data_IF_565342708195
#
_entry.id   IF_565342708195
#
_cell.length_a   1.000
_cell.length_b   1.000
_cell.length_c   1.000
_cell.angle_alpha   90.00
_cell.angle_beta   90.00
_cell.angle_gamma   90.00
#
_symmetry.space_group_name_H-M   'P 1'
#
loop_
_entity.id
_entity.type
_entity.pdbx_description
1 polymer ?
#
# COMPACT_ATOMS: atom_id res chain seq x y z
N UNK A 1 -1.68 14.44 -15.44
CA UNK A 1 -3.05 13.45 -14.77
C UNK A 1 -2.45 13.65 -13.46
N UNK A 2 -2.78 14.64 -12.63
CA UNK A 2 -1.77 15.14 -11.32
C UNK A 2 -2.32 14.43 -10.36
N UNK A 3 -0.69 13.96 -9.24
CA UNK A 3 -1.30 13.45 -7.98
C UNK A 3 -1.89 14.75 -6.94
N UNK A 4 -2.96 14.78 -7.09
CA UNK A 4 -3.17 16.02 -6.43
C UNK A 4 -5.10 16.06 -5.82
N UNK A 5 -5.25 14.39 -5.46
CA UNK A 5 -6.22 14.01 -4.77
C UNK A 5 -5.91 14.38 -3.44
N UNK A 6 -5.77 15.17 -2.97
CA UNK A 6 -5.93 15.18 -1.25
C UNK A 6 -6.53 14.30 -0.26
N UNK A 7 -7.38 13.19 -1.13
CA UNK A 7 -7.94 11.83 -0.55
C UNK A 7 -6.75 10.45 -0.67
N UNK A 8 -5.95 10.38 -1.41
CA UNK A 8 -4.95 9.10 -1.37
C UNK A 8 -4.18 9.01 -0.74
N UNK A 9 -4.10 7.44 -0.45
CA UNK A 9 -3.20 7.14 0.30
C UNK A 9 -2.08 7.18 0.16
N UNK A 10 -0.92 8.12 0.15
CA UNK A 10 0.24 8.08 -0.16
C UNK A 10 1.64 7.72 0.47
N UNK A 11 2.80 6.67 0.35
CA UNK A 11 3.63 6.65 1.13
C UNK A 11 5.02 6.81 -0.37
N UNK A 12 6.20 7.03 0.29
CA UNK A 12 7.57 6.63 -0.28
C UNK A 12 8.30 6.22 0.56
N UNK A 13 9.17 4.79 -0.10
CA UNK A 13 10.11 4.12 0.19
C UNK A 13 10.88 4.55 -1.09
N UNK A 14 12.31 4.65 -0.21
CA UNK A 14 13.38 4.90 -0.76
C UNK A 14 14.52 3.68 -1.24
N UNK A 15 15.48 3.77 -1.98
CA UNK A 15 15.95 3.23 -2.71
C UNK A 15 16.78 1.92 -1.92
N UNK A 16 16.78 2.20 -0.17
CA UNK A 16 17.14 1.53 0.48
C UNK A 16 16.10 0.76 1.26
N UNK A 17 14.41 0.57 0.13
CA UNK A 17 13.51 -0.05 0.43
C UNK A 17 13.08 0.50 2.07
N UNK A 18 13.13 2.00 2.69
CA UNK A 18 13.18 2.29 4.03
C UNK A 18 11.42 3.48 3.68
N UNK A 19 10.88 3.45 4.98
CA UNK A 19 9.78 4.67 4.30
C UNK A 19 10.67 5.93 4.80
N UNK A 20 10.56 6.82 3.57
CA UNK A 20 10.87 8.53 3.67
C UNK A 20 9.44 9.36 4.16
N UNK A 21 8.28 8.76 3.69
CA UNK A 21 7.21 10.23 3.63
C UNK A 21 5.98 8.68 3.87
N UNK A 22 5.15 9.67 4.38
CA UNK A 22 3.90 8.90 4.24
C UNK A 22 2.69 9.97 4.46
N UNK A 23 1.33 10.29 4.48
CA UNK A 23 0.43 11.18 4.27
C UNK A 23 -0.59 10.37 5.65
N UNK A 24 -1.26 11.06 6.35
CA UNK A 24 -2.05 10.75 7.36
C UNK A 24 -2.97 9.79 7.07
N UNK A 25 -3.92 10.36 5.91
CA UNK A 25 -4.40 9.23 4.97
C UNK A 25 -3.60 7.31 5.01
N UNK A 26 -3.08 7.15 4.34
CA UNK A 26 -1.82 6.50 4.43
C UNK A 26 -1.79 5.42 5.72
N UNK A 27 -1.65 6.02 6.60
CA UNK A 27 -1.54 5.46 8.40
C UNK A 27 -2.97 5.40 8.34
N UNK A 28 -4.12 5.90 8.44
CA UNK A 28 -5.40 5.41 8.63
C UNK A 28 -6.13 5.01 7.91
N UNK A 29 -5.18 4.31 6.71
CA UNK A 29 -6.06 3.25 6.04
C UNK A 29 -4.97 1.80 6.06
N UNK A 30 -4.46 1.68 6.97
CA UNK A 30 -3.93 0.24 7.44
C UNK A 30 -4.02 0.58 8.99
N UNK A 31 -4.83 1.18 9.46
CA UNK A 31 -5.33 1.55 10.67
C UNK A 31 -3.64 1.26 11.62
N UNK A 32 -2.91 2.06 11.21
CA UNK A 32 -1.56 1.74 11.93
C UNK A 32 -1.60 2.93 13.13
N UNK A 33 -2.22 3.44 13.25
CA UNK A 33 -2.08 4.96 13.84
C UNK A 33 -1.48 5.47 13.59
N UNK A 34 -0.55 6.54 14.40
CA UNK A 34 0.49 7.90 14.33
C UNK A 34 1.46 6.97 14.76
N UNK A 35 1.79 6.49 15.21
CA UNK A 35 2.99 5.67 16.11
C UNK A 35 3.30 4.60 15.32
N UNK A 36 2.43 3.93 14.80
CA UNK A 36 3.08 2.28 13.91
C UNK A 36 3.74 3.07 12.79
N UNK A 37 3.87 3.98 12.41
CA UNK A 37 4.44 4.30 11.25
C UNK A 37 5.75 5.30 11.49
N UNK A 38 6.93 4.63 11.82
CA UNK A 38 7.94 5.63 11.64
C UNK A 38 9.05 5.94 10.47
N UNK A 39 9.71 6.62 10.33
CA UNK A 39 10.52 7.55 9.43
C UNK A 39 11.94 6.55 9.49
N UNK A 40 12.22 5.14 8.29
CA UNK A 40 13.25 4.74 8.30
C UNK A 40 12.99 3.12 8.57
N UNK A 41 11.61 2.91 8.78
CA UNK A 41 10.55 1.53 8.50
C UNK A 41 10.48 0.93 7.36
N UNK A 42 11.34 -0.06 7.46
CA UNK A 42 11.62 -1.05 6.14
C UNK A 42 10.46 -1.62 5.49
N UNK A 43 10.08 -1.59 4.28
CA UNK A 43 8.83 -2.01 3.36
C UNK A 43 8.54 -3.79 4.20
N UNK A 44 9.54 -4.62 4.31
CA UNK A 44 8.98 -5.62 4.93
C UNK A 44 8.08 -5.67 6.12
N UNK A 45 9.24 -4.66 7.12
CA UNK A 45 8.14 -4.65 8.57
C UNK A 45 6.90 -3.94 8.40
N UNK A 46 7.13 -2.94 7.53
CA UNK A 46 5.88 -2.50 7.01
C UNK A 46 4.41 -3.59 6.28
N UNK A 47 4.98 -4.30 5.54
CA UNK A 47 3.89 -5.23 4.67
C UNK A 47 3.61 -6.17 5.51
N UNK A 48 4.82 -6.52 6.96
CA UNK A 48 4.25 -7.86 7.81
C UNK A 48 2.90 -6.81 8.79
N UNK A 49 3.66 -5.70 9.01
CA UNK A 49 2.04 -4.73 10.11
C UNK A 49 0.93 -4.51 9.42
N UNK A 50 0.84 -4.95 7.90
CA UNK A 50 -0.65 -4.92 7.10
C UNK A 50 -0.86 -6.04 6.67
N UNK A 51 -0.45 -6.74 7.52
CA UNK A 51 -1.08 -8.68 7.65
C UNK A 51 -2.63 -8.64 7.90
N UNK A 52 -2.62 -8.08 9.30
CA UNK A 52 -4.26 -8.09 9.73
C UNK A 52 -5.22 -8.18 8.92
N UNK A 53 -4.93 -6.94 7.82
CA UNK A 53 -5.64 -6.25 6.89
C UNK A 53 -5.90 -7.13 5.56
N UNK A 54 -4.80 -7.98 5.64
CA UNK A 54 -4.51 -8.38 4.23
C UNK A 54 -5.58 -9.80 4.10
N UNK A 55 -6.19 -9.80 3.20
CA UNK A 55 -6.95 -11.00 3.02
C UNK A 55 -6.36 -12.81 3.09
N UNK A 56 -5.82 -12.90 3.90
CA UNK A 56 -4.99 -13.97 3.92
C UNK A 56 -5.67 -15.79 3.69
N UNK A 57 -6.57 -15.75 2.49
CA UNK A 57 -6.98 -17.18 2.25
C UNK A 57 -5.97 -18.37 1.78
N UNK A 58 -4.65 -17.59 2.38
CA UNK A 58 -3.40 -18.43 1.95
C UNK A 58 -1.89 -18.00 2.41
N UNK A 59 -0.84 -18.62 1.65
CA UNK A 59 0.48 -18.05 2.27
C UNK A 59 0.73 -17.31 2.45
N UNK A 60 0.90 -16.66 3.64
CA UNK A 60 1.55 -15.07 4.00
C UNK A 60 2.89 -14.96 3.13
N UNK A 61 4.06 -15.86 3.24
CA UNK A 61 5.11 -15.60 3.27
C UNK A 61 5.34 -15.40 1.56
N UNK A 62 4.54 -16.12 1.05
CA UNK A 62 4.43 -16.20 -0.45
C UNK A 62 3.62 -14.60 -0.79
N UNK A 63 3.13 -14.06 -0.10
CA UNK A 63 2.02 -13.07 -0.70
C UNK A 63 2.84 -11.73 -0.49
N UNK A 64 3.44 -11.48 0.53
CA UNK A 64 4.84 -10.83 1.45
C UNK A 64 5.93 -10.88 -0.13
N UNK A 65 6.58 -12.01 -0.73
CA UNK A 65 7.39 -11.90 -0.97
C UNK A 65 6.57 -11.21 -2.62
N UNK A 66 5.54 -11.87 -3.33
CA UNK A 66 4.86 -11.02 -4.08
C UNK A 66 5.30 -9.67 -4.03
N UNK A 67 4.20 -8.96 -2.74
CA UNK A 67 4.31 -7.43 -2.62
C UNK A 67 5.58 -6.45 -3.06
N UNK A 68 6.77 -7.28 -1.97
CA UNK A 68 8.21 -6.79 -2.11
C UNK A 68 8.82 -7.13 -3.76
N UNK A 69 8.25 -8.13 -4.25
CA UNK A 69 8.69 -8.25 -5.51
C UNK A 69 8.19 -6.33 -6.58
N UNK A 70 6.88 -6.65 -6.54
CA UNK A 70 6.29 -5.68 -6.98
C UNK A 70 6.48 -4.32 -6.73
N UNK A 71 7.38 -4.14 -5.54
CA UNK A 71 8.22 -2.52 -5.11
C UNK A 71 8.99 -2.36 -5.73
N UNK A 72 9.92 -3.58 -5.91
CA UNK A 72 10.85 -3.54 -6.76
C UNK A 72 11.04 -3.57 -8.17
N UNK A 73 9.78 -3.44 -8.54
CA UNK A 73 10.21 -3.19 -10.26
C UNK A 73 10.60 -2.04 -10.60
N UNK A 74 10.73 -1.96 -11.60
CA UNK A 74 11.24 -0.10 -12.24
C UNK A 74 10.34 -0.03 -13.34
N UNK A 75 9.38 -0.12 -13.18
CA UNK A 75 7.90 -0.16 -13.78
C UNK A 75 6.63 0.44 -12.93
N UNK A 76 5.98 1.23 -13.84
CA UNK A 76 4.40 1.23 -13.18
C UNK A 76 3.87 0.15 -13.34
N UNK A 77 3.63 -0.06 -11.80
CA UNK A 77 2.67 -0.99 -11.44
C UNK A 77 1.18 -1.13 -11.11
N UNK A 78 0.04 -1.73 -10.92
CA UNK A 78 -0.94 -1.38 -10.72
C UNK A 78 -1.78 -2.61 -10.43
N UNK A 79 -2.41 -2.62 -9.20
CA UNK A 79 -2.73 -3.68 -8.75
C UNK A 79 -3.87 -4.01 -7.40
N UNK A 80 -4.88 -4.75 -7.27
CA UNK A 80 -5.68 -4.54 -5.93
C UNK A 80 -5.55 -5.32 -5.00
N UNK A 81 -5.78 -5.10 -3.59
CA UNK A 81 -5.73 -6.00 -2.46
C UNK A 81 -7.23 -5.90 -1.70
N UNK A 82 -7.71 -7.03 -1.90
CA UNK A 82 -9.28 -7.88 -1.52
C UNK A 82 -8.65 -7.28 0.32
N UNK A 83 -9.16 -6.94 0.96
CA UNK A 83 -8.87 -6.69 2.70
C UNK A 83 -9.71 -7.72 3.23
N UNK A 84 -9.67 -8.16 4.50
CA UNK A 84 -10.27 -8.76 5.66
C UNK A 84 -11.30 -8.51 5.83
N UNK A 85 -11.69 -7.08 5.76
CA UNK A 85 -12.72 -6.35 6.14
C UNK A 85 -13.28 -6.38 4.92
N UNK A 86 -13.70 -6.76 3.76
CA UNK A 86 -14.26 -6.66 2.50
C UNK A 86 -14.37 -5.56 1.70
N UNK A 87 -12.91 -4.60 1.76
CA UNK A 87 -12.80 -3.46 0.90
C UNK A 87 -11.65 -3.77 -0.19
N UNK A 88 -12.18 -3.30 -0.73
CA UNK A 88 -10.40 -3.51 -2.32
C UNK A 88 -10.02 -2.58 -2.28
N UNK A 89 -8.49 -2.19 -1.57
CA UNK A 89 -7.50 -1.10 -2.30
C UNK A 89 -6.71 -1.42 -3.35
N UNK A 90 -6.91 -0.52 -4.50
CA UNK A 90 -6.15 -0.35 -5.41
C UNK A 90 -5.02 0.77 -5.28
N UNK A 91 -4.19 0.11 -5.71
CA UNK A 91 -2.73 0.78 -5.86
C UNK A 91 -2.05 0.62 -7.02
N UNK A 92 -1.26 1.48 -6.69
CA UNK A 92 -0.11 2.44 -8.06
C UNK A 92 1.13 2.11 -7.78
N UNK A 93 2.15 1.75 -8.14
CA UNK A 93 3.93 1.81 -7.54
C UNK A 93 4.06 2.43 -8.87
N UNK A 94 4.76 3.48 -8.51
CA UNK A 94 5.78 4.17 -9.22
C UNK A 94 7.13 4.51 -9.03
N UNK A 95 7.89 3.78 -9.56
CA UNK A 95 9.61 4.52 -9.40
C UNK A 95 10.13 5.27 -9.86
N UNK A 96 10.68 5.61 -8.45
CA UNK A 96 11.33 7.40 -8.83
C UNK A 96 12.52 7.34 -9.44
N UNK A 97 12.98 9.08 -9.83
CA UNK A 97 14.04 8.42 -10.71
C UNK A 97 15.46 8.20 -9.33
N UNK A 98 15.25 8.74 -8.20
CA UNK A 98 16.61 8.42 -6.88
C UNK A 98 16.22 7.01 -6.64
N UNK A 99 15.73 5.65 -7.18
CA UNK A 99 15.70 4.54 -6.89
C UNK A 99 14.67 4.38 -6.44
N UNK A 100 14.22 5.11 -5.36
CA UNK A 100 12.98 4.87 -4.21
C UNK A 100 11.57 4.50 -5.07
N UNK A 101 10.70 4.41 -4.22
CA UNK A 101 8.94 3.80 -5.23
C UNK A 101 8.13 4.68 -4.31
N UNK A 102 7.15 5.32 -5.14
CA UNK A 102 5.86 6.10 -4.66
C UNK A 102 4.83 5.07 -4.55
N UNK A 103 4.09 5.02 -3.76
CA UNK A 103 3.05 4.02 -3.30
C UNK A 103 1.99 4.79 -2.96
N UNK A 104 0.78 4.38 -4.60
CA UNK A 104 -0.91 5.32 -3.71
C UNK A 104 -1.75 4.23 -3.61
N UNK A 105 -2.57 4.40 -2.97
CA UNK A 105 -3.80 3.77 -2.46
C UNK A 105 -4.78 4.55 -2.38
N UNK A 106 -5.98 3.79 -3.48
CA UNK A 106 -7.21 3.97 -3.43
C UNK A 106 -8.28 3.04 -2.75
N UNK A 107 -9.18 3.43 -2.08
CA UNK A 107 -10.38 2.78 -1.58
C UNK A 107 -11.11 2.81 -2.55
N UNK A 108 -11.43 1.78 -3.39
CA UNK A 108 -12.57 1.57 -4.14
C UNK A 108 -13.67 0.75 -3.36
N UNK A 109 -14.74 1.13 -2.98
CA UNK A 109 -15.93 0.62 -2.63
C UNK A 109 -16.33 -0.77 -3.56
N UNK A 110 -16.17 -1.69 -3.24
CA UNK A 110 -16.43 -2.82 -4.43
C UNK A 110 -18.43 -2.24 -4.41
N UNK A 111 -18.86 -1.85 -5.36
CA UNK A 111 -20.30 -1.07 -5.62
C UNK A 111 -21.34 -2.85 -5.15
N UNK A 112 -21.58 -2.25 -4.09
CA UNK A 112 -22.69 -3.29 -3.31
C UNK A 112 -23.94 -2.88 -4.26
N UNK A 113 -24.50 -4.21 -4.90
CA UNK A 113 -25.94 -3.54 -5.58
C UNK A 113 -26.68 -3.08 -4.98
N UNK A 114 -27.59 -2.52 -5.13
CA UNK A 114 -29.06 -2.37 -4.29
C UNK A 114 -30.04 -1.47 -5.15
N UNK A 115 -30.43 -3.03 -6.24
CA UNK A 115 -31.88 -2.46 -6.48
C UNK A 115 -32.42 -3.58 -6.56
N UNK A 116 -33.43 -4.09 -5.48
CA UNK A 116 -34.76 -4.75 -5.39
C UNK A 116 -35.02 -6.22 -6.41
#
# INVERSE_FOLDING_TARGET
ASLENLGEAIAVFGSDGRLKFWNPAFARLWDLGDDGLSAGTHVSDFVEATRPLAATGGDWDTKKAQILSAMTRREVTRDAIECADGRVLEFVNTPLPDGGVLIAYAETRANGAPDG
#
